data_IF_040236032400
#
_entry.id   IF_040236032400
#
_cell.length_a   1.000
_cell.length_b   1.000
_cell.length_c   1.000
_cell.angle_alpha   90.00
_cell.angle_beta   90.00
_cell.angle_gamma   90.00
#
_symmetry.space_group_name_H-M   'P 1'
#
loop_
_entity.id
_entity.type
_entity.pdbx_description
1 polymer ?
#
# COMPACT_ATOMS: atom_id res chain seq x y z
N UNK A 1 48.39 -36.25 -41.91
CA UNK A 1 48.58 -34.43 -42.27
C UNK A 1 47.81 -34.18 -41.12
N UNK A 2 48.81 -33.77 -40.10
CA UNK A 2 49.67 -32.74 -39.90
C UNK A 2 49.40 -30.84 -40.19
N UNK A 3 49.12 -30.56 -38.74
CA UNK A 3 49.28 -29.30 -38.34
C UNK A 3 48.43 -28.61 -37.41
N UNK A 4 49.20 -29.24 -36.28
CA UNK A 4 49.41 -28.10 -35.63
C UNK A 4 49.02 -27.02 -35.32
N UNK A 5 48.20 -27.63 -34.12
CA UNK A 5 47.49 -25.80 -33.40
C UNK A 5 48.48 -25.38 -33.20
N UNK A 6 48.68 -23.95 -33.38
CA UNK A 6 49.82 -23.14 -33.08
C UNK A 6 48.85 -22.82 -31.35
N UNK A 7 50.38 -23.23 -30.75
CA UNK A 7 50.54 -23.12 -28.91
C UNK A 7 50.18 -21.62 -28.99
N UNK A 8 50.55 -20.95 -29.76
CA UNK A 8 50.79 -19.18 -29.79
C UNK A 8 49.00 -18.83 -29.11
N UNK A 9 47.91 -19.34 -29.55
CA UNK A 9 46.46 -18.98 -29.61
C UNK A 9 46.67 -18.73 -28.78
N UNK A 10 46.95 -19.97 -27.67
CA UNK A 10 45.98 -20.28 -26.19
C UNK A 10 47.00 -19.88 -25.50
N UNK A 11 48.20 -19.29 -25.89
CA UNK A 11 49.24 -18.24 -24.66
C UNK A 11 48.74 -16.95 -25.22
N UNK A 12 47.93 -16.48 -25.97
CA UNK A 12 47.35 -15.12 -26.65
C UNK A 12 46.08 -14.54 -25.54
N UNK A 13 45.42 -15.59 -24.88
CA UNK A 13 44.67 -15.42 -23.80
C UNK A 13 45.31 -15.57 -22.64
N UNK A 14 46.48 -15.30 -22.37
CA UNK A 14 47.04 -14.98 -21.02
C UNK A 14 47.71 -13.95 -21.52
N UNK A 15 47.84 -12.74 -22.39
CA UNK A 15 48.83 -11.81 -22.30
C UNK A 15 47.55 -10.59 -22.26
N UNK A 16 46.27 -10.58 -22.37
CA UNK A 16 44.86 -9.23 -22.63
C UNK A 16 45.19 -9.02 -21.01
N UNK A 17 45.72 -8.15 -20.29
CA UNK A 17 46.11 -7.88 -19.23
C UNK A 17 44.57 -6.62 -19.11
N UNK A 18 43.38 -6.87 -19.16
CA UNK A 18 42.66 -5.94 -18.54
C UNK A 18 42.94 -6.15 -17.46
N UNK A 19 43.81 -5.26 -16.57
CA UNK A 19 43.53 -4.40 -14.99
C UNK A 19 41.81 -4.41 -14.97
N UNK A 20 41.05 -5.58 -14.60
CA UNK A 20 39.35 -4.90 -14.12
C UNK A 20 39.91 -4.05 -13.07
N UNK A 21 40.04 -2.64 -13.68
CA UNK A 21 39.96 -1.41 -12.78
C UNK A 21 40.17 -1.90 -11.55
N UNK A 22 40.74 -2.11 -10.15
CA UNK A 22 40.54 -2.17 -8.98
C UNK A 22 39.57 -1.24 -8.77
N UNK A 23 38.14 -1.90 -8.23
CA UNK A 23 37.15 -0.76 -7.61
C UNK A 23 37.65 0.06 -6.90
N UNK A 24 37.70 1.34 -7.06
CA UNK A 24 38.06 2.23 -6.59
C UNK A 24 37.55 2.56 -5.43
N UNK A 25 38.30 2.30 -4.70
CA UNK A 25 37.47 2.71 -2.78
C UNK A 25 36.03 3.93 -2.61
N UNK A 26 35.71 3.17 -2.14
CA UNK A 26 33.90 4.04 -2.26
C UNK A 26 34.30 5.66 -1.53
N UNK A 27 35.11 5.55 -0.87
CA UNK A 27 35.85 6.96 0.03
C UNK A 27 36.87 7.82 -1.08
N UNK A 28 37.04 7.01 -2.46
CA UNK A 28 37.94 7.97 -3.52
C UNK A 28 37.10 8.88 -4.37
N UNK A 29 35.28 7.80 -4.09
CA UNK A 29 34.92 8.88 -5.27
C UNK A 29 34.19 10.11 -5.00
N UNK A 30 33.59 10.79 -5.70
CA UNK A 30 33.01 12.23 -5.52
C UNK A 30 31.87 11.36 -4.33
N UNK A 31 31.57 12.30 -2.96
CA UNK A 31 30.37 12.23 -2.35
C UNK A 31 29.16 11.94 -2.69
N UNK A 32 28.72 12.44 -4.03
CA UNK A 32 27.70 12.60 -4.32
C UNK A 32 27.14 10.81 -4.64
N UNK A 33 28.52 10.04 -5.60
CA UNK A 33 28.61 8.41 -6.47
C UNK A 33 28.65 7.69 -5.01
N UNK A 34 29.12 8.15 -3.96
CA UNK A 34 29.27 7.21 -3.07
C UNK A 34 27.68 7.25 -2.26
N UNK A 35 26.91 8.40 -1.94
CA UNK A 35 25.88 8.16 -1.48
C UNK A 35 24.92 7.63 -2.68
N UNK A 36 24.78 7.86 -3.94
CA UNK A 36 24.19 7.31 -4.72
C UNK A 36 24.23 5.36 -5.63
N UNK A 37 25.83 5.36 -4.26
CA UNK A 37 25.83 3.67 -4.53
C UNK A 37 25.21 3.03 -3.26
N UNK A 38 25.54 3.44 -1.97
CA UNK A 38 25.23 3.32 -0.48
C UNK A 38 23.68 3.60 -0.32
N UNK A 39 22.90 4.39 -1.48
CA UNK A 39 21.36 4.48 -1.54
C UNK A 39 20.47 3.02 -1.64
N UNK A 40 21.09 2.30 -2.11
CA UNK A 40 20.70 0.55 -2.79
C UNK A 40 20.96 -0.52 -1.75
N UNK A 41 21.85 0.08 -0.66
CA UNK A 41 21.93 -0.94 0.42
C UNK A 41 20.76 -0.82 1.03
N UNK A 42 20.29 -2.10 2.17
CA UNK A 42 19.35 -2.18 3.34
C UNK A 42 20.17 -2.00 4.90
N UNK A 43 19.32 -1.87 5.83
CA UNK A 43 19.77 -1.05 6.71
C UNK A 43 20.58 -1.83 7.37
N UNK A 44 20.84 -3.47 7.36
CA UNK A 44 21.73 -4.37 7.69
C UNK A 44 23.27 -3.97 6.97
N UNK A 45 23.21 -4.11 5.73
CA UNK A 45 24.16 -3.44 4.85
C UNK A 45 24.92 -2.12 4.94
N UNK A 46 24.34 -1.45 5.20
CA UNK A 46 24.68 0.09 5.25
C UNK A 46 24.92 0.25 7.05
N UNK A 47 24.51 -0.70 8.10
CA UNK A 47 25.70 -1.08 9.34
C UNK A 47 26.80 -1.62 8.99
N UNK A 48 27.36 -2.55 8.28
CA UNK A 48 28.53 -3.31 7.96
C UNK A 48 28.99 -2.07 6.96
N UNK A 49 28.80 -1.49 6.40
CA UNK A 49 29.30 -0.26 5.53
C UNK A 49 30.05 0.47 6.10
N UNK A 50 28.84 0.99 7.47
CA UNK A 50 29.19 2.25 8.29
C UNK A 50 30.74 1.66 9.12
N UNK A 51 31.04 0.30 9.24
CA UNK A 51 32.30 0.07 9.69
C UNK A 51 33.39 0.26 8.98
N UNK A 52 33.45 0.82 7.75
CA UNK A 52 34.47 0.54 6.44
C UNK A 52 34.00 2.23 6.17
N UNK A 53 33.49 2.81 5.98
CA UNK A 53 32.83 3.95 5.61
C UNK A 53 31.97 5.11 6.27
N UNK A 54 32.06 4.75 7.59
CA UNK A 54 31.82 5.50 8.84
C UNK A 54 30.91 6.57 8.56
N UNK A 55 31.90 7.88 7.68
CA UNK A 55 31.15 9.08 7.46
C UNK A 55 30.10 8.69 6.62
N UNK A 56 30.12 8.29 5.22
CA UNK A 56 29.54 7.81 4.25
C UNK A 56 28.15 7.36 4.68
N UNK A 57 28.35 6.15 5.05
CA UNK A 57 27.40 5.00 5.58
C UNK A 57 26.63 5.38 6.97
N UNK A 58 27.04 6.44 7.38
CA UNK A 58 25.80 7.15 8.54
C UNK A 58 25.53 8.82 8.27
N UNK A 59 25.52 9.01 7.04
CA UNK A 59 24.88 10.03 6.10
C UNK A 59 23.38 10.14 6.79
N UNK A 60 22.83 11.38 7.33
CA UNK A 60 21.61 11.92 7.51
C UNK A 60 19.94 11.88 6.34
N UNK A 61 20.76 11.89 5.05
CA UNK A 61 20.03 12.23 4.39
C UNK A 61 19.84 10.52 3.54
N UNK A 62 20.78 9.68 3.46
CA UNK A 62 20.80 8.59 3.43
C UNK A 62 19.73 7.59 4.30
N UNK A 63 20.36 7.61 5.35
CA UNK A 63 18.84 6.93 6.14
C UNK A 63 17.88 7.54 6.70
N UNK A 64 17.88 9.02 6.18
CA UNK A 64 15.78 9.51 5.67
C UNK A 64 15.57 9.12 5.11
N UNK A 65 16.33 8.82 3.82
CA UNK A 65 15.85 8.27 2.48
C UNK A 65 15.50 6.53 2.57
N UNK A 66 16.31 5.96 3.51
CA UNK A 66 15.97 4.65 4.20
C UNK A 66 14.32 5.02 4.62
N UNK A 67 14.81 5.44 5.98
CA UNK A 67 13.48 5.61 6.64
C UNK A 67 11.88 5.98 5.99
N UNK A 68 12.09 6.91 4.56
CA UNK A 68 11.25 6.87 4.04
C UNK A 68 10.96 6.26 3.14
N UNK A 69 11.48 5.25 2.20
CA UNK A 69 11.80 3.76 1.57
C UNK A 69 10.62 3.05 2.29
N UNK A 70 10.67 2.92 3.36
CA UNK A 70 10.15 1.84 4.22
C UNK A 70 9.09 2.24 5.38
N UNK A 71 8.76 2.95 5.31
CA UNK A 71 7.37 3.56 6.31
C UNK A 71 6.81 4.53 5.52
N UNK A 72 7.31 5.80 4.74
CA UNK A 72 6.66 6.43 3.91
C UNK A 72 6.17 7.88 4.61
N UNK A 73 5.78 7.64 5.89
CA UNK A 73 5.79 9.14 7.15
C UNK A 73 6.21 8.73 8.27
N UNK A 74 6.38 9.36 8.73
CA UNK A 74 6.47 9.75 10.59
C UNK A 74 6.41 11.29 11.05
N UNK A 75 5.78 11.16 12.01
CA UNK A 75 5.70 12.71 12.42
C UNK A 75 7.11 12.48 12.91
N UNK A 76 7.90 12.23 13.63
CA UNK A 76 9.00 12.45 14.16
C UNK A 76 10.21 12.97 12.64
N UNK A 77 9.70 12.83 11.26
CA UNK A 77 10.48 13.33 10.11
C UNK A 77 10.04 14.63 10.23
N UNK A 78 9.64 15.41 10.61
CA UNK A 78 9.27 16.83 11.11
C UNK A 78 10.13 17.52 11.79
N UNK A 79 10.48 16.77 13.26
CA UNK A 79 11.15 17.51 14.45
C UNK A 79 12.74 16.99 14.02
N UNK A 80 13.05 15.65 13.34
CA UNK A 80 14.51 15.34 13.58
C UNK A 80 15.55 15.82 13.50
N UNK A 81 15.62 17.15 11.99
CA UNK A 81 16.59 17.52 11.69
C UNK A 81 16.72 19.37 12.43
N UNK A 82 15.11 19.36 13.28
CA UNK A 82 15.96 20.29 14.33
C UNK A 82 15.82 20.22 15.76
N UNK A 83 15.50 18.74 16.11
CA UNK A 83 16.05 18.13 17.35
C UNK A 83 17.31 17.26 17.27
N UNK A 84 17.82 17.26 16.19
CA UNK A 84 19.35 16.56 15.80
C UNK A 84 19.14 15.15 16.36
N UNK A 85 18.17 14.33 15.87
CA UNK A 85 18.03 13.38 15.88
C UNK A 85 18.64 12.43 14.69
N UNK A 86 19.42 11.60 15.57
CA UNK A 86 19.69 10.83 13.95
C UNK A 86 18.71 9.63 13.52
N UNK A 87 18.16 10.05 11.82
CA UNK A 87 18.01 8.67 11.39
C UNK A 87 18.37 7.46 11.35
N UNK A 88 19.52 7.18 11.96
CA UNK A 88 19.68 5.70 11.93
C UNK A 88 18.92 5.50 13.49
N UNK A 89 18.76 5.68 14.32
CA UNK A 89 18.42 5.93 15.51
C UNK A 89 16.54 5.76 15.33
N UNK A 90 15.92 6.53 14.48
CA UNK A 90 14.67 6.60 13.89
C UNK A 90 14.59 5.72 13.42
N UNK A 91 15.22 5.27 12.44
CA UNK A 91 14.82 3.88 11.35
C UNK A 91 15.17 2.62 12.40
N UNK A 92 15.72 2.52 13.55
CA UNK A 92 15.77 1.57 14.65
C UNK A 92 14.70 1.26 15.62
N UNK A 93 14.36 2.40 16.08
CA UNK A 93 12.95 2.63 16.50
C UNK A 93 11.89 2.30 15.70
N UNK A 94 11.82 2.60 14.67
CA UNK A 94 10.65 2.48 13.71
C UNK A 94 10.08 0.86 13.24
N UNK A 95 11.79 0.21 13.15
CA UNK A 95 11.72 -1.10 12.87
C UNK A 95 11.15 -2.11 14.20
N UNK A 96 11.54 -1.56 15.43
CA UNK A 96 11.43 -2.17 16.88
C UNK A 96 9.67 -1.77 16.86
N UNK A 97 9.18 -0.64 16.17
CA UNK A 97 7.78 -0.29 16.77
C UNK A 97 6.51 -1.16 15.90
N UNK A 98 7.47 -1.18 14.53
CA UNK A 98 6.54 -1.99 13.51
C UNK A 98 6.75 -3.62 14.27
N UNK A 99 7.70 -4.12 14.25
CA UNK A 99 7.15 -5.81 14.82
C UNK A 99 6.53 -5.89 16.36
N UNK A 100 6.90 -4.97 17.14
CA UNK A 100 5.75 -4.95 18.15
C UNK A 100 4.27 -4.19 17.44
N UNK A 101 4.00 -3.32 16.53
CA UNK A 101 2.68 -3.43 16.09
C UNK A 101 2.58 -4.62 15.02
N UNK A 102 3.10 -5.55 14.71
CA UNK A 102 2.74 -6.45 14.30
C UNK A 102 2.20 -7.68 14.62
N UNK A 103 2.59 -7.87 15.98
CA UNK A 103 2.46 -8.23 17.66
C UNK A 103 1.30 -7.81 18.18
N UNK A 104 0.85 -6.60 18.03
CA UNK A 104 -0.62 -6.15 18.77
C UNK A 104 -0.32 -5.13 19.59
N UNK A 105 1.14 -4.70 19.81
CA UNK A 105 1.30 -3.71 21.12
C UNK A 105 2.53 -2.44 20.44
N UNK A 106 2.36 -2.08 19.39
CA UNK A 106 3.38 -1.19 18.55
C UNK A 106 2.95 -0.08 18.84
N UNK A 107 1.42 0.47 18.61
CA UNK A 107 1.22 2.01 18.57
C UNK A 107 1.19 2.98 19.47
N UNK A 108 0.68 2.07 20.86
CA UNK A 108 1.16 2.59 21.85
C UNK A 108 3.07 3.05 22.28
N UNK A 109 3.97 2.27 21.88
CA UNK A 109 5.29 2.18 22.10
C UNK A 109 5.55 3.57 20.72
N UNK A 110 5.28 3.09 19.67
CA UNK A 110 5.44 4.36 18.59
C UNK A 110 5.10 5.79 19.40
N UNK A 111 3.92 6.04 20.01
CA UNK A 111 3.75 7.55 20.56
C UNK A 111 4.91 7.53 21.75
N UNK A 112 4.15 6.57 22.52
CA UNK A 112 5.54 7.25 23.68
C UNK A 112 7.02 7.55 23.83
N UNK A 113 7.73 6.46 22.28
CA UNK A 113 8.67 7.22 22.02
C UNK A 113 8.99 8.23 20.82
N UNK A 114 7.75 8.66 20.96
CA UNK A 114 7.69 9.74 19.73
C UNK A 114 8.39 9.88 18.54
N UNK A 115 8.22 8.53 17.83
CA UNK A 115 7.73 8.30 16.61
C UNK A 115 6.45 8.97 15.64
N UNK A 116 5.58 8.82 16.05
CA UNK A 116 3.99 9.23 15.82
C UNK A 116 3.36 10.33 16.82
N UNK A 117 2.73 10.87 16.65
CA UNK A 117 2.29 11.91 17.28
C UNK A 117 1.10 11.44 17.17
N UNK A 118 0.35 11.39 18.92
CA UNK A 118 -1.36 11.00 18.94
C UNK A 118 -2.54 11.70 18.75
N UNK A 119 -1.96 11.59 17.51
CA UNK A 119 -3.24 12.36 16.13
C UNK A 119 -4.21 10.98 15.31
N UNK A 120 -5.34 11.31 15.36
CA UNK A 120 -5.85 10.54 14.21
C UNK A 120 -5.22 10.67 12.83
N UNK A 121 -5.16 11.41 12.29
CA UNK A 121 -4.15 12.24 11.39
C UNK A 121 -3.06 11.80 11.59
N UNK A 122 -2.25 11.99 11.92
CA UNK A 122 -0.91 11.53 12.00
C UNK A 122 -0.73 9.89 12.08
N UNK A 123 -1.42 9.35 12.98
CA UNK A 123 -1.33 7.99 12.92
C UNK A 123 -1.59 7.29 11.43
N UNK A 124 -3.10 8.23 10.85
CA UNK A 124 -3.60 7.58 9.52
C UNK A 124 -2.54 8.05 8.10
N UNK A 125 -1.78 8.58 8.31
CA UNK A 125 -0.78 9.34 8.20
C UNK A 125 0.26 8.17 7.90
N UNK A 126 0.59 7.71 8.74
CA UNK A 126 1.83 6.52 8.85
C UNK A 126 1.39 5.23 8.38
N UNK A 127 -0.04 4.64 8.94
CA UNK A 127 -0.67 3.67 8.38
C UNK A 127 -0.96 3.55 6.69
N UNK A 128 -1.34 5.03 6.45
CA UNK A 128 -1.97 4.76 4.73
C UNK A 128 -0.25 4.83 3.74
N UNK A 129 1.03 5.19 4.45
CA UNK A 129 2.36 5.30 3.44
C UNK A 129 3.21 3.62 3.81
N UNK A 130 3.05 3.28 4.85
CA UNK A 130 3.78 2.34 5.69
C UNK A 130 3.05 0.50 4.87
N UNK A 131 4.18 -0.18 4.40
CA UNK A 131 3.52 -1.16 3.75
C UNK A 131 4.02 -2.52 4.81
N UNK A 132 4.84 -2.20 5.98
CA UNK A 132 4.94 -3.20 6.45
C UNK A 132 4.36 -3.37 7.99
N UNK A 133 3.13 -2.85 7.84
CA UNK A 133 2.21 -3.19 9.28
C UNK A 133 1.18 -4.31 8.64
N UNK A 134 1.33 -5.64 9.06
CA UNK A 134 0.27 -6.60 9.60
C UNK A 134 -0.85 -6.09 9.29
N UNK A 135 -1.51 -6.75 8.10
CA UNK A 135 -3.14 -6.56 7.80
C UNK A 135 -4.02 -6.45 8.93
N UNK A 136 -4.07 -7.56 9.42
CA UNK A 136 -4.81 -8.16 11.08
C UNK A 136 -4.96 -7.28 12.15
N UNK A 137 -3.80 -6.62 12.58
CA UNK A 137 -3.66 -5.67 12.85
C UNK A 137 -3.86 -4.40 12.75
N UNK A 138 -3.96 -3.80 11.50
CA UNK A 138 -4.32 -2.62 11.08
C UNK A 138 -5.86 -2.84 11.30
N UNK A 139 -6.65 -3.97 10.43
CA UNK A 139 -7.77 -3.88 10.90
C UNK A 139 -8.17 -3.88 11.96
N UNK A 140 -7.76 -4.42 13.44
CA UNK A 140 -8.33 -4.44 14.85
C UNK A 140 -7.76 -3.00 15.39
N UNK A 141 -6.99 -2.16 15.35
CA UNK A 141 -7.11 -0.87 15.17
C UNK A 141 -8.02 0.21 14.63
N UNK A 142 -8.71 0.03 13.23
CA UNK A 142 -9.15 0.72 12.84
C UNK A 142 -10.84 -0.03 12.90
N UNK A 143 -10.84 -0.98 13.46
CA UNK A 143 -12.23 -1.20 14.42
C UNK A 143 -12.39 -0.63 15.84
N UNK A 144 -11.29 -0.50 16.80
CA UNK A 144 -11.36 0.18 17.98
C UNK A 144 -11.57 1.78 17.85
N UNK A 145 -10.64 2.15 16.36
CA UNK A 145 -10.28 3.92 16.60
C UNK A 145 -10.84 4.42 15.02
N UNK A 146 -12.25 4.62 15.68
CA UNK A 146 -13.48 4.97 14.17
C UNK A 146 -13.12 6.26 13.66
N UNK A 147 -11.94 7.14 14.14
CA UNK A 147 -11.40 8.19 14.10
C UNK A 147 -10.31 7.73 13.65
N UNK A 148 -9.68 7.30 13.17
CA UNK A 148 -8.12 7.10 12.22
C UNK A 148 -8.82 6.65 10.97
N UNK A 149 -10.53 5.31 11.23
CA UNK A 149 -10.42 4.81 9.75
C UNK A 149 -11.30 6.28 8.54
N UNK A 150 -11.83 7.02 9.77
CA UNK A 150 -12.27 8.51 8.75
C UNK A 150 -10.84 8.84 8.14
N UNK A 151 -10.33 9.28 8.89
CA UNK A 151 -9.22 10.30 8.19
C UNK A 151 -8.68 9.59 7.11
N UNK A 152 -7.86 7.91 7.67
CA UNK A 152 -7.40 6.73 6.47
C UNK A 152 -7.95 6.94 5.01
N UNK A 153 -9.88 7.07 5.19
CA UNK A 153 -10.67 6.98 4.28
C UNK A 153 -10.28 8.52 3.19
N UNK A 154 -10.27 9.83 3.98
CA UNK A 154 -10.47 10.78 3.35
C UNK A 154 -8.78 10.96 2.45
N UNK A 155 -8.04 10.55 2.96
CA UNK A 155 -7.24 10.58 2.07
C UNK A 155 -6.91 9.71 0.84
N UNK A 156 -8.16 9.08 0.42
CA UNK A 156 -8.45 8.38 -0.68
C UNK A 156 -8.61 9.10 -1.73
N UNK A 157 -8.41 9.20 -2.85
CA UNK A 157 -9.36 10.15 -4.07
C UNK A 157 -9.25 8.91 -5.13
N UNK A 158 -11.19 9.08 -5.23
CA UNK A 158 -11.69 8.03 -6.45
C UNK A 158 -12.42 9.39 -7.38
N UNK A 159 -11.63 10.27 -7.76
CA UNK A 159 -11.71 11.08 -8.46
C UNK A 159 -11.87 10.46 -9.98
N UNK A 160 -12.66 10.76 -11.22
CA UNK A 160 -12.85 10.06 -12.30
C UNK A 160 -12.99 8.49 -12.58
N UNK A 161 -12.86 7.64 -11.45
CA UNK A 161 -13.22 6.71 -11.31
C UNK A 161 -14.52 5.89 -10.96
N UNK A 162 -14.78 4.90 -12.01
CA UNK A 162 -15.73 3.82 -11.90
C UNK A 162 -16.16 3.48 -10.53
N UNK A 163 -17.87 3.44 -9.45
CA UNK A 163 -17.91 2.67 -8.61
C UNK A 163 -17.12 1.37 -8.34
N UNK A 164 -17.37 0.28 -9.36
CA UNK A 164 -16.97 -1.15 -8.61
C UNK A 164 -15.66 -0.90 -8.90
N UNK A 165 -14.98 0.15 -9.52
CA UNK A 165 -13.43 0.12 -9.51
C UNK A 165 -12.46 0.93 -7.91
N UNK A 166 -13.34 1.52 -8.28
CA UNK A 166 -12.93 2.77 -6.79
C UNK A 166 -13.26 1.65 -5.34
N UNK A 167 -14.43 1.14 -5.71
CA UNK A 167 -14.94 0.03 -4.33
C UNK A 167 -13.87 -1.14 -4.49
N UNK A 168 -13.36 -2.07 -5.52
CA UNK A 168 -12.44 -2.52 -5.50
C UNK A 168 -11.12 -2.31 -4.57
N UNK A 169 -10.61 -1.17 -4.96
CA UNK A 169 -9.37 0.05 -5.11
C UNK A 169 -9.66 -0.20 -2.80
N UNK A 170 -10.65 0.60 -3.03
CA UNK A 170 -10.87 0.51 -1.36
C UNK A 170 -10.88 -0.93 -0.46
N UNK A 171 -11.56 -1.89 -1.21
CA UNK A 171 -11.24 -3.28 -0.25
C UNK A 171 -9.72 -3.60 -0.56
N UNK A 172 -9.19 -3.45 -1.65
CA UNK A 172 -7.89 -3.79 -1.56
C UNK A 172 -6.95 -3.35 -0.41
N UNK A 173 -7.13 -2.15 0.07
CA UNK A 173 -6.47 -1.48 1.23
C UNK A 173 -6.96 -1.79 2.29
N UNK A 174 -8.18 -1.79 2.79
CA UNK A 174 -8.81 -1.80 4.37
C UNK A 174 -9.20 -3.56 4.52
N UNK A 175 -9.19 -4.28 3.56
CA UNK A 175 -9.50 -5.67 3.29
C UNK A 175 -10.89 -5.57 3.98
N UNK A 176 -11.81 -6.58 2.72
CA UNK A 176 -12.74 -6.46 3.13
C UNK A 176 -13.62 -7.36 4.31
N UNK A 177 -14.59 -7.27 5.27
CA UNK A 177 -15.36 -8.45 6.12
C UNK A 177 -15.42 -9.67 5.69
N UNK A 178 -14.66 -10.92 5.94
CA UNK A 178 -15.66 -11.84 5.11
C UNK A 178 -16.79 -12.38 6.01
N UNK A 179 -17.37 -11.35 6.59
CA UNK A 179 -18.84 -11.78 7.08
C UNK A 179 -19.72 -10.56 6.81
N UNK A 180 -20.74 -10.63 5.85
CA UNK A 180 -22.06 -9.49 6.28
C UNK A 180 -22.02 -8.91 7.80
N UNK A 181 -21.11 -7.60 8.56
CA UNK A 181 -21.57 -7.45 9.87
C UNK A 181 -21.58 -6.23 9.82
N UNK A 182 -21.79 -5.38 11.22
CA UNK A 182 -22.27 -3.95 11.69
C UNK A 182 -20.54 -3.63 10.41
N UNK A 183 -19.66 -3.76 10.75
CA UNK A 183 -18.21 -3.13 10.56
C UNK A 183 -18.61 -3.44 9.03
N UNK A 184 -18.71 -4.22 8.24
CA UNK A 184 -19.11 -3.78 6.62
C UNK A 184 -19.64 -2.68 6.05
N UNK A 185 -21.15 -2.44 7.06
CA UNK A 185 -21.70 -1.48 6.79
C UNK A 185 -21.13 0.11 6.98
N UNK A 186 -20.57 0.34 7.90
CA UNK A 186 -19.21 1.23 8.50
C UNK A 186 -18.32 1.71 7.83
N UNK A 187 -17.88 0.67 6.57
CA UNK A 187 -17.02 0.56 5.79
C UNK A 187 -17.54 1.52 4.98
N UNK A 188 -18.43 0.63 4.19
CA UNK A 188 -19.24 0.80 3.15
C UNK A 188 -19.72 2.56 3.85
N UNK A 189 -20.60 2.71 4.65
CA UNK A 189 -20.75 4.51 5.01
C UNK A 189 -19.87 5.00 4.26
N UNK A 190 -18.50 5.19 5.06
CA UNK A 190 -17.38 5.67 4.71
C UNK A 190 -16.77 5.96 3.60
N UNK A 191 -16.82 4.98 2.74
CA UNK A 191 -16.29 4.92 1.41
C UNK A 191 -17.83 6.02 1.11
N UNK A 192 -18.96 5.59 1.16
CA UNK A 192 -20.30 6.48 0.40
C UNK A 192 -19.83 7.74 0.01
N UNK A 193 -19.03 8.33 1.44
CA UNK A 193 -19.44 9.79 1.72
C UNK A 193 -18.88 10.50 1.43
N UNK A 194 -16.88 9.62 1.23
CA UNK A 194 -16.15 10.06 0.49
C UNK A 194 -16.16 9.87 -0.84
N UNK A 195 -16.78 8.82 -1.84
CA UNK A 195 -17.16 8.82 -3.06
C UNK A 195 -17.49 9.54 -3.96
N UNK A 196 -18.88 10.06 -3.05
CA UNK A 196 -19.35 11.13 -3.38
C UNK A 196 -18.63 12.56 -3.42
N UNK A 197 -18.02 12.92 -2.50
CA UNK A 197 -16.89 14.02 -1.93
C UNK A 197 -16.34 14.10 -3.22
N UNK A 198 -15.56 13.14 -3.76
CA UNK A 198 -14.96 13.20 -4.74
C UNK A 198 -15.46 13.24 -6.21
N UNK A 199 -17.06 12.88 -6.49
CA UNK A 199 -17.66 12.82 -7.60
C UNK A 199 -19.34 13.35 -7.39
N UNK A 200 -19.11 14.28 -7.51
CA UNK A 200 -20.42 15.51 -6.96
C UNK A 200 -21.29 15.61 -8.05
N UNK A 201 -20.18 15.45 -9.42
CA UNK A 201 -20.97 15.75 -10.88
C UNK A 201 -21.68 14.77 -11.25
N UNK A 202 -21.48 13.69 -10.39
CA UNK A 202 -22.69 12.46 -10.68
C UNK A 202 -23.79 12.57 -10.42
N UNK A 203 -24.43 13.39 -9.76
CA UNK A 203 -25.73 13.58 -9.08
C UNK A 203 -26.18 12.60 -8.28
N UNK A 204 -25.57 11.47 -7.74
CA UNK A 204 -25.67 10.27 -6.56
C UNK A 204 -25.58 10.78 -5.45
N UNK A 205 -26.91 10.73 -5.02
CA UNK A 205 -26.62 10.92 -3.40
C UNK A 205 -26.08 9.76 -2.54
N UNK A 206 -25.43 10.06 -1.51
CA UNK A 206 -24.38 9.21 -0.39
C UNK A 206 -25.46 8.10 0.07
N UNK A 207 -26.69 8.05 0.40
CA UNK A 207 -27.54 7.23 0.48
C UNK A 207 -27.74 6.38 -1.02
N UNK A 208 -27.72 6.70 -2.37
CA UNK A 208 -27.59 5.58 -3.40
C UNK A 208 -26.79 5.36 -3.34
N UNK A 209 -25.19 5.72 -3.78
CA UNK A 209 -24.07 5.32 -3.45
C UNK A 209 -23.76 3.64 -2.42
N UNK A 210 -24.55 4.03 -1.56
CA UNK A 210 -24.36 3.16 -0.15
C UNK A 210 -25.21 1.50 -0.66
N UNK A 211 -26.01 2.37 -1.16
CA UNK A 211 -27.28 1.00 -1.91
C UNK A 211 -26.92 0.22 -2.88
N UNK A 212 -26.13 1.03 -3.90
CA UNK A 212 -24.96 0.45 -5.20
C UNK A 212 -24.12 -0.56 -4.61
N UNK A 213 -23.12 0.21 -3.46
CA UNK A 213 -21.88 0.00 -2.94
C UNK A 213 -22.63 -2.31 -3.03
N UNK A 214 -23.95 -2.26 -1.67
CA UNK A 214 -23.90 -3.78 -1.77
C UNK A 214 -24.89 -4.41 -2.48
N UNK A 215 -25.72 -3.51 -3.19
CA UNK A 215 -26.05 -4.25 -4.20
C UNK A 215 -24.95 -5.09 -5.06
N UNK A 216 -23.35 -3.93 -5.44
CA UNK A 216 -22.32 -4.78 -5.99
C UNK A 216 -21.57 -5.63 -5.10
N UNK A 217 -21.92 -5.96 -4.18
CA UNK A 217 -21.04 -6.87 -3.09
C UNK A 217 -22.33 -7.94 -3.36
N UNK A 218 -23.63 -8.07 -3.20
CA UNK A 218 -24.12 -9.10 -3.59
C UNK A 218 -24.29 -9.66 -4.92
N UNK A 219 -24.18 -9.26 -5.84
CA UNK A 219 -24.05 -9.65 -7.45
C UNK A 219 -22.90 -9.98 -6.82
N UNK A 220 -21.51 -9.78 -6.84
CA UNK A 220 -20.22 -10.37 -6.94
C UNK A 220 -19.82 -11.52 -6.12
N UNK A 221 -20.93 -11.70 -4.61
CA UNK A 221 -21.04 -12.97 -4.28
C UNK A 221 -22.21 -14.13 -4.94
N UNK A 222 -23.14 -13.62 -5.28
CA UNK A 222 -23.89 -14.65 -6.47
C UNK A 222 -22.84 -14.39 -7.78
N UNK A 223 -22.22 -13.94 -8.47
CA UNK A 223 -21.70 -14.92 -9.53
C UNK A 223 -20.50 -15.88 -8.80
N UNK A 224 -20.11 -14.96 -8.13
CA UNK A 224 -18.65 -15.94 -7.32
C UNK A 224 -18.97 -17.33 -6.88
N UNK A 225 -20.37 -17.44 -6.13
CA UNK A 225 -20.59 -18.78 -5.42
C UNK A 225 -21.19 -19.95 -6.47
N UNK A 226 -20.36 -21.22 -6.02
CA UNK A 226 -20.10 -22.09 -7.14
C UNK A 226 -21.68 -22.78 -6.64
N UNK A 227 -22.19 -22.64 -5.53
CA UNK A 227 -23.36 -22.88 -4.91
C UNK A 227 -25.14 -22.25 -5.81
N UNK A 228 -24.69 -21.61 -6.54
CA UNK A 228 -25.35 -20.42 -6.74
C UNK A 228 -25.71 -21.11 -8.70
N UNK A 229 -26.90 -21.85 -8.86
CA UNK A 229 -26.86 -22.74 -10.00
C UNK A 229 -27.20 -21.63 -10.91
N UNK A 230 -28.44 -20.99 -10.80
CA UNK A 230 -28.98 -19.95 -11.60
C UNK A 230 -28.51 -18.46 -10.87
N UNK A 231 -27.41 -18.07 -11.58
CA UNK A 231 -26.42 -16.48 -11.28
C UNK A 231 -27.85 -15.39 -11.40
N UNK A 232 -27.73 -14.46 -11.00
CA UNK A 232 -28.28 -13.17 -11.01
C UNK A 232 -28.64 -12.92 -12.97
N UNK A 233 -28.99 -12.40 -13.53
CA UNK A 233 -29.32 -12.06 -14.86
C UNK A 233 -28.78 -10.17 -14.57
N UNK A 234 -28.45 -9.93 -15.92
CA UNK A 234 -28.40 -8.45 -15.94
C UNK A 234 -29.27 -7.67 -15.77
N UNK A 235 -30.57 -8.58 -16.79
CA UNK A 235 -31.93 -7.69 -16.11
C UNK A 235 -32.57 -7.94 -14.64
N UNK A 236 -31.90 -8.86 -13.96
CA UNK A 236 -32.69 -9.21 -12.80
C UNK A 236 -31.66 -8.00 -11.99
N UNK A 237 -30.68 -7.72 -12.04
CA UNK A 237 -29.82 -7.03 -11.47
C UNK A 237 -30.17 -5.53 -11.44
N UNK A 238 -30.05 -5.24 -12.90
CA UNK A 238 -31.11 -3.75 -12.91
C UNK A 238 -32.86 -3.86 -12.16
N UNK A 239 -33.49 -4.58 -12.16
CA UNK A 239 -34.56 -4.44 -11.93
C UNK A 239 -34.73 -4.27 -10.19
N UNK A 240 -33.53 -5.07 -9.48
CA UNK A 240 -33.49 -5.16 -8.05
C UNK A 240 -32.90 -4.36 -7.14
N UNK A 241 -31.85 -3.51 -8.38
CA UNK A 241 -31.01 -1.73 -7.86
C UNK A 241 -31.89 -1.36 -7.91
N UNK A 242 -32.87 -0.88 -8.79
CA UNK A 242 -33.62 -0.02 -9.62
C UNK A 242 -35.06 0.27 -8.26
N UNK A 243 -35.86 -0.87 -7.94
CA UNK A 243 -35.86 -0.83 -6.65
C UNK A 243 -35.39 -0.61 -5.44
N UNK A 244 -34.30 -0.93 -4.41
CA UNK A 244 -33.79 -0.36 -3.51
C UNK A 244 -33.47 1.03 -3.68
N UNK A 245 -33.31 1.78 -4.56
CA UNK A 245 -32.66 2.86 -4.48
C UNK A 245 -34.27 3.67 -5.10
N UNK A 246 -33.97 5.00 -3.07
CA UNK A 246 -35.67 5.54 -3.66
C UNK A 246 -36.12 6.21 -4.32
N UNK A 247 -35.22 7.13 -4.53
CA UNK A 247 -35.49 8.37 -5.60
C UNK A 247 -35.28 8.02 -7.20
N UNK A 248 -34.52 7.27 -7.55
CA UNK A 248 -34.94 6.89 -9.32
C UNK A 248 -33.39 7.77 -10.17
N UNK A 249 -32.57 7.80 -9.41
CA UNK A 249 -31.40 8.67 -10.04
C UNK A 249 -30.53 7.96 -10.76
N UNK A 250 -31.02 6.78 -10.71
CA UNK A 250 -29.74 5.27 -11.25
C UNK A 250 -30.88 4.82 -12.92
N UNK A 251 -30.02 5.34 -13.92
CA UNK A 251 -29.91 4.73 -15.61
C UNK A 251 -30.19 3.32 -15.38
N UNK A 252 -30.75 3.00 -16.20
CA UNK A 252 -30.71 1.45 -16.61
C UNK A 252 -29.98 1.03 -17.52
N UNK A 253 -29.31 1.83 -18.21
CA UNK A 253 -27.76 1.79 -18.61
C UNK A 253 -26.49 1.76 -17.93
N UNK A 254 -26.58 2.81 -16.81
CA UNK A 254 -25.67 2.97 -15.96
C UNK A 254 -25.67 1.84 -15.06
N UNK A 255 -26.68 1.72 -14.68
CA UNK A 255 -27.08 0.14 -13.84
C UNK A 255 -26.43 -1.54 -14.65
N UNK A 256 -26.62 -1.42 -16.18
CA UNK A 256 -26.08 -2.53 -16.81
C UNK A 256 -24.40 -2.40 -16.62
N UNK A 257 -23.93 -1.21 -16.89
CA UNK A 257 -22.47 -0.93 -17.30
C UNK A 257 -21.76 -1.75 -15.69
N UNK A 258 -22.58 -1.36 -14.83
CA UNK A 258 -22.00 -2.10 -13.16
C UNK A 258 -21.97 -3.16 -13.21
N UNK A 259 -23.04 -4.36 -13.97
CA UNK A 259 -23.30 -5.54 -14.09
C UNK A 259 -21.98 -5.51 -14.96
N UNK A 260 -21.79 -5.20 -16.11
CA UNK A 260 -20.65 -5.80 -17.56
C UNK A 260 -19.64 -5.79 -16.35
N UNK A 261 -19.13 -4.60 -15.77
CA UNK A 261 -18.34 -4.74 -14.78
C UNK A 261 -17.73 -5.89 -13.87
N UNK A 262 -18.79 -6.06 -13.12
CA UNK A 262 -18.87 -7.33 -11.64
C UNK A 262 -18.35 -8.28 -12.45
N UNK A 263 -19.01 -8.64 -13.97
CA UNK A 263 -19.27 -9.88 -14.93
C UNK A 263 -17.44 -10.31 -15.45
N UNK A 264 -17.20 -9.00 -16.01
CA UNK A 264 -15.86 -9.23 -16.75
C UNK A 264 -14.49 -8.84 -15.72
N UNK A 265 -14.41 -8.44 -14.77
CA UNK A 265 -13.46 -8.38 -13.95
C UNK A 265 -13.33 -8.97 -12.68
N UNK A 266 -14.54 -8.98 -12.10
CA UNK A 266 -14.65 -10.13 -11.08
C UNK A 266 -15.03 -9.34 -9.58
N UNK A 267 -15.06 -9.60 -8.44
CA UNK A 267 -15.36 -9.83 -7.17
C UNK A 267 -15.21 -8.52 -6.59
N UNK A 268 -15.74 -7.28 -6.11
CA UNK A 268 -15.47 -6.03 -5.90
C UNK A 268 -14.53 -6.22 -4.21
N UNK A 269 -14.78 -7.15 -3.65
CA UNK A 269 -14.19 -7.39 -2.22
C UNK A 269 -13.45 -8.55 -2.10
N UNK A 270 -12.63 -8.97 -3.03
CA UNK A 270 -11.63 -10.22 -2.97
C UNK A 270 -10.81 -10.00 -1.69
N UNK A 271 -10.66 -10.92 -0.61
CA UNK A 271 -10.03 -11.13 -0.02
C UNK A 271 -8.94 -11.33 -0.41
N UNK A 272 -7.27 -10.40 -0.26
CA UNK A 272 -6.14 -11.47 -0.85
C UNK A 272 -5.83 -13.02 -0.53
N UNK A 273 -6.59 -13.51 0.62
CA UNK A 273 -6.00 -14.89 0.89
C UNK A 273 -6.92 -16.04 -0.18
N UNK A 274 -7.94 -15.68 -1.07
CA UNK A 274 -7.88 -16.23 -1.96
C UNK A 274 -6.88 -16.75 -3.10
N UNK A 275 -5.76 -16.75 -2.61
CA UNK A 275 -4.62 -16.56 -3.71
C UNK A 275 -3.64 -17.66 -3.26
N UNK A 276 -4.13 -18.95 -2.41
CA UNK A 276 -3.18 -19.70 -2.29
C UNK A 276 -3.31 -21.44 -1.88
#
# INVERSE_FOLDING_TARGET
MGQLLDRNYVESISSGNKQLTKISDISELPPELALAILKNLNATDLCLAACVWHTLASDEILWLGLCKSMWGYASVYKRANHERISFRKIYLQLDEGTLRFNAGEGLMYMIENRLIDDTCEEISKFIHHTHKLRTLEKRKLLKERRDILEYLIELQSYENQFLPNALRQFFAKLDAPEERNEYLSILIENFSKRFHACNQNLGLSIETIYVLCFSLILLSIDLASPHVKNKMSKREFIRNTRRAIINGALSDELAGHFYDNIYLIGHVANSATSAH
#
